data_IF_761956733972
#
_entry.id   IF_761956733972
#
_cell.length_a   1.000
_cell.length_b   1.000
_cell.length_c   1.000
_cell.angle_alpha   90.00
_cell.angle_beta   90.00
_cell.angle_gamma   90.00
#
_symmetry.space_group_name_H-M   'P 1'
#
loop_
_entity.id
_entity.type
_entity.pdbx_description
1 polymer ?
#
# COMPACT_ATOMS: atom_id res chain seq x y z
N UNK A 1 1.52 -2.80 -11.44
CA UNK A 1 0.87 -1.59 -10.59
C UNK A 1 1.40 -2.40 -9.02
N UNK A 2 1.79 -1.33 -7.96
CA UNK A 2 1.79 -1.94 -6.56
C UNK A 2 0.57 -1.10 -6.09
N UNK A 3 0.17 -1.64 -4.78
CA UNK A 3 -0.75 -0.72 -3.84
C UNK A 3 0.24 -0.22 -2.70
N UNK A 4 0.18 0.64 -2.26
CA UNK A 4 0.95 1.03 -1.51
C UNK A 4 -0.11 2.09 -0.22
N UNK A 5 0.40 1.57 1.20
CA UNK A 5 -0.71 2.65 2.12
C UNK A 5 -0.27 3.84 2.01
N UNK A 6 -1.77 4.51 2.22
CA UNK A 6 -1.35 6.23 2.56
C UNK A 6 -0.23 6.73 3.25
N UNK A 7 0.17 6.51 4.11
CA UNK A 7 1.32 6.80 4.73
C UNK A 7 2.72 6.98 4.39
N UNK A 8 2.38 5.43 3.51
CA UNK A 8 4.29 5.14 2.57
C UNK A 8 3.99 6.04 1.27
N UNK A 9 2.78 6.62 1.16
CA UNK A 9 3.01 7.37 -0.38
C UNK A 9 3.14 8.68 0.17
N UNK A 10 2.97 9.03 1.35
CA UNK A 10 2.99 10.57 2.09
C UNK A 10 4.53 10.96 2.00
N UNK A 11 5.18 9.54 2.28
CA UNK A 11 6.64 9.53 3.35
C UNK A 11 7.34 9.36 1.40
N UNK A 12 6.93 8.22 0.97
CA UNK A 12 7.56 8.34 -0.60
C UNK A 12 7.69 9.58 -1.74
N UNK A 13 6.84 10.58 -1.10
CA UNK A 13 6.34 11.78 -2.22
C UNK A 13 5.93 11.08 -3.14
N UNK A 14 4.99 10.22 -3.12
CA UNK A 14 3.87 9.78 -4.51
C UNK A 14 2.71 10.26 -3.97
N UNK A 15 2.91 11.10 -3.29
CA UNK A 15 0.93 12.00 -2.47
C UNK A 15 1.54 12.96 -1.77
N UNK A 16 0.99 14.29 -2.35
CA UNK A 16 0.94 15.46 -1.19
C UNK A 16 0.25 15.46 -0.16
N UNK A 17 0.49 14.78 1.16
CA UNK A 17 -0.27 14.49 2.56
C UNK A 17 0.42 15.29 3.64
N UNK A 18 0.07 15.96 4.49
CA UNK A 18 0.03 16.23 5.62
C UNK A 18 -0.16 15.23 6.54
N UNK A 19 1.35 15.10 7.01
CA UNK A 19 1.32 14.48 8.36
C UNK A 19 2.16 14.31 9.21
N UNK A 20 1.70 14.52 10.99
CA UNK A 20 2.52 14.48 11.93
C UNK A 20 3.33 13.68 12.20
N UNK A 21 3.40 12.58 11.41
CA UNK A 21 4.29 11.28 12.32
C UNK A 21 4.13 10.58 10.76
N UNK A 22 5.44 9.91 10.13
CA UNK A 22 5.62 9.26 8.97
C UNK A 22 5.26 8.07 9.77
N UNK A 23 5.42 6.86 8.86
CA UNK A 23 5.41 5.18 9.06
C UNK A 23 6.94 5.40 9.27
N UNK A 24 7.52 4.33 10.42
CA UNK A 24 8.77 3.42 9.81
C UNK A 24 8.49 2.17 8.66
N UNK A 25 7.20 2.16 8.60
CA UNK A 25 7.88 1.04 7.48
C UNK A 25 6.83 1.46 6.32
N UNK A 26 7.53 0.78 4.89
CA UNK A 26 7.08 0.92 4.01
C UNK A 26 5.76 -0.54 3.92
N UNK A 27 4.52 -0.26 3.42
CA UNK A 27 3.52 -1.15 3.31
C UNK A 27 3.12 -1.01 1.49
N UNK A 28 3.53 -2.52 1.09
CA UNK A 28 3.17 -2.73 -0.12
C UNK A 28 1.90 -3.78 -0.13
N UNK A 29 1.11 -3.33 -1.08
CA UNK A 29 0.67 -4.48 -1.35
C UNK A 29 0.25 -5.31 -2.89
N UNK A 30 0.83 -6.07 -3.49
CA UNK A 30 0.95 -6.92 -4.51
C UNK A 30 -0.22 -7.44 -4.88
N UNK A 31 -1.05 -6.64 -6.09
CA UNK A 31 -2.04 -6.92 -6.63
C UNK A 31 -3.39 -6.73 -6.74
N UNK A 32 -4.36 -6.62 -7.19
CA UNK A 32 -5.81 -5.67 -7.15
C UNK A 32 -6.88 -6.17 -7.04
N UNK A 33 -7.06 -7.53 -7.01
CA UNK A 33 -8.35 -8.31 -6.18
C UNK A 33 -8.17 -9.84 -6.24
N UNK A 34 -8.27 -10.40 -4.83
CA UNK A 34 -8.04 -11.72 -4.18
C UNK A 34 -9.13 -12.40 -4.63
N UNK A 35 -8.78 -13.40 -5.04
CA UNK A 35 -9.76 -14.61 -5.47
C UNK A 35 -10.37 -15.52 -4.52
N UNK A 36 -10.14 -15.24 -3.40
CA UNK A 36 -10.64 -15.86 -2.19
C UNK A 36 -11.59 -14.58 -1.56
N UNK A 37 -12.58 -15.22 -0.75
CA UNK A 37 -13.35 -14.66 0.01
C UNK A 37 -13.81 -14.50 1.12
N UNK A 38 -12.31 -14.68 1.93
CA UNK A 38 -12.68 -14.19 3.73
C UNK A 38 -13.77 -13.14 4.15
N UNK A 39 -14.72 -13.94 5.07
CA UNK A 39 -15.67 -13.21 5.36
C UNK A 39 -15.24 -11.93 6.19
N UNK A 40 -14.12 -11.41 6.45
CA UNK A 40 -13.57 -10.63 7.30
C UNK A 40 -12.67 -9.23 6.47
N UNK A 41 -11.91 -10.12 5.06
CA UNK A 41 -11.08 -9.80 4.51
C UNK A 41 -11.90 -8.66 3.15
N UNK A 42 -11.67 -7.24 3.68
CA UNK A 42 -12.09 -6.43 2.13
C UNK A 42 -11.32 -6.43 1.01
N UNK A 43 -10.65 -7.56 0.55
CA UNK A 43 -9.43 -7.71 -0.15
C UNK A 43 -10.13 -8.90 -1.20
N UNK A 44 -11.52 -9.30 -0.82
CA UNK A 44 -11.85 -10.63 -1.09
C UNK A 44 -13.06 -9.84 -3.00
N UNK A 45 -13.06 -11.19 -3.17
CA UNK A 45 -14.17 -11.17 -4.89
C UNK A 45 -15.49 -10.59 -4.34
N UNK A 46 -15.95 -10.74 -3.09
CA UNK A 46 -17.57 -10.29 -2.52
C UNK A 46 -17.42 -9.19 -1.79
N UNK A 47 -16.33 -8.16 -1.62
CA UNK A 47 -16.41 -7.04 -1.01
C UNK A 47 -17.38 -6.18 -1.52
N UNK A 48 -18.12 -5.47 -1.44
CA UNK A 48 -18.79 -4.19 -1.99
C UNK A 48 -17.86 -2.83 -1.47
N UNK A 49 -16.99 -3.35 -0.79
CA UNK A 49 -16.05 -2.13 -0.24
C UNK A 49 -14.98 -1.90 -1.38
N UNK A 50 -15.11 -0.43 -1.74
CA UNK A 50 -13.49 -0.23 -2.61
C UNK A 50 -12.57 -1.07 -2.19
N UNK A 51 -12.07 -1.69 -3.22
CA UNK A 51 -10.59 -2.65 -3.19
C UNK A 51 -9.30 -1.47 -2.84
N UNK A 52 -9.45 -0.07 -3.33
CA UNK A 52 -8.31 0.78 -2.73
C UNK A 52 -8.35 1.20 -0.90
N UNK A 53 -8.91 0.24 0.01
CA UNK A 53 -9.21 0.14 1.27
C UNK A 53 -8.76 -1.43 1.73
N UNK A 54 -7.68 -0.93 3.46
CA UNK A 54 -7.75 -2.41 4.06
C UNK A 54 -7.74 -1.65 5.14
N UNK A 55 -8.72 -2.20 6.12
CA UNK A 55 -8.95 -1.79 7.04
C UNK A 55 -9.77 -0.10 6.84
N UNK A 56 -8.94 0.56 7.55
CA UNK A 56 -9.81 2.33 7.47
C UNK A 56 -8.85 2.62 6.27
N UNK A 57 -7.46 2.40 6.43
CA UNK A 57 -6.34 3.39 5.47
C UNK A 57 -6.90 2.83 3.81
N UNK A 58 -6.37 4.24 2.94
CA UNK A 58 -6.60 4.01 1.91
C UNK A 58 -5.22 3.45 0.66
N UNK A 59 -5.58 2.93 0.09
CA UNK A 59 -4.11 1.93 -0.85
C UNK A 59 -4.30 2.08 -2.23
N UNK A 60 -3.96 3.51 -2.62
CA UNK A 60 -4.11 3.70 -3.79
C UNK A 60 -2.80 3.25 -4.54
N UNK A 61 -3.12 2.76 -6.48
CA UNK A 61 -2.07 2.13 -6.52
C UNK A 61 -1.19 2.92 -7.87
N UNK A 62 0.00 2.31 -7.68
CA UNK A 62 1.35 3.49 -8.19
C UNK A 62 1.91 2.17 -9.36
N UNK A 63 2.21 2.76 -10.48
CA UNK A 63 3.01 2.19 -10.73
C UNK A 63 4.90 1.85 -10.27
N UNK A 64 4.90 0.43 -10.23
CA UNK A 64 6.09 -0.12 -9.50
C UNK A 64 7.47 1.03 -9.78
N UNK A 65 7.75 0.91 -11.08
CA UNK A 65 8.89 1.88 -10.92
C UNK A 65 8.86 2.86 -10.54
N UNK A 66 7.31 4.12 -10.14
CA UNK A 66 7.58 4.91 -9.41
C UNK A 66 8.50 4.61 -7.91
N UNK A 67 7.36 3.44 -7.56
CA UNK A 67 7.61 3.34 -6.02
C UNK A 67 9.14 2.85 -5.80
N UNK A 68 9.62 2.13 -6.65
CA UNK A 68 10.92 1.67 -6.84
C UNK A 68 11.97 2.92 -6.77
N UNK A 69 11.67 3.41 -7.95
CA UNK A 69 12.81 4.90 -7.72
C UNK A 69 12.61 5.76 -6.58
N UNK A 70 11.76 5.64 -5.71
CA UNK A 70 11.69 6.57 -4.33
C UNK A 70 12.10 5.55 -3.28
N UNK A 71 12.41 4.43 -3.07
CA UNK A 71 12.78 3.61 -2.29
C UNK A 71 14.45 3.99 -1.40
N UNK A 72 14.66 3.69 -2.59
CA UNK A 72 16.62 4.30 -2.20
C UNK A 72 16.23 5.62 -1.02
N UNK A 73 15.49 6.68 -1.38
CA UNK A 73 15.83 8.02 -0.33
C UNK A 73 14.72 7.78 0.66
N UNK A 74 14.44 6.46 0.99
CA UNK A 74 13.09 5.95 1.79
C UNK A 74 13.46 5.82 3.70
N UNK A 75 15.10 6.07 3.45
CA UNK A 75 16.02 5.49 4.65
C UNK A 75 15.84 6.71 4.89
N UNK A 76 16.83 7.92 4.59
CA UNK A 76 16.74 9.08 5.33
C UNK A 76 15.14 10.05 5.56
N UNK A 77 14.26 9.21 5.98
CA UNK A 77 12.81 9.96 5.83
C UNK A 77 12.21 8.70 7.24
N UNK A 78 13.51 8.04 7.63
CA UNK A 78 13.01 7.20 9.00
C UNK A 78 12.46 6.24 8.56
N UNK A 79 12.56 5.42 7.39
CA UNK A 79 11.91 4.04 6.72
C UNK A 79 13.42 2.75 7.36
N UNK A 80 12.64 1.80 8.22
CA UNK A 80 13.62 0.97 8.33
C UNK A 80 13.34 -0.37 7.76
N UNK A 81 11.93 -0.67 7.65
CA UNK A 81 11.59 -1.70 7.44
C UNK A 81 10.74 -1.84 6.02
N UNK A 82 10.11 -3.12 5.29
CA UNK A 82 9.32 -3.14 3.99
C UNK A 82 8.60 -4.54 4.55
N UNK A 83 7.16 -4.22 4.48
CA UNK A 83 6.13 -5.32 4.34
C UNK A 83 5.54 -5.44 3.11
N UNK A 84 5.79 -6.35 2.78
CA UNK A 84 5.39 -6.63 1.40
C UNK A 84 4.54 -7.87 1.29
N UNK A 85 2.98 -7.63 1.31
CA UNK A 85 1.48 -7.84 1.29
C UNK A 85 1.12 -8.77 -0.34
N UNK A 86 0.36 -9.88 -0.23
CA UNK A 86 -0.09 -10.20 -1.38
C UNK A 86 -1.41 -10.80 -0.92
N UNK A 87 -2.22 -10.80 -2.62
CA UNK A 87 -2.93 -11.71 -2.40
C UNK A 87 -3.08 -12.92 -3.13
N UNK A 88 -4.14 -13.49 -2.61
CA UNK A 88 -3.75 -14.58 -4.00
C UNK A 88 -5.14 -14.09 -5.49
N UNK A 89 -3.87 -14.09 -6.57
CA UNK A 89 -4.44 -13.91 -8.00
C UNK A 89 -3.84 -14.96 -8.97
N UNK A 90 -4.10 -14.97 -10.10
CA UNK A 90 -3.91 -15.58 -11.12
C UNK A 90 -2.43 -15.59 -11.61
#
# INVERSE_FOLDING_TARGET
>A
MIRVSAGTAACLDLSKSRMDAYPTTVYLLSGNRCLMNCAFCPQGSGGGESFKKLGRITWPAYPWSAVEGALPAAEQKGIERICLQSVRQN
#
